data_IF_318085575671
#
_entry.id   IF_318085575671
#
_cell.length_a   1.000
_cell.length_b   1.000
_cell.length_c   1.000
_cell.angle_alpha   90.00
_cell.angle_beta   90.00
_cell.angle_gamma   90.00
#
_symmetry.space_group_name_H-M   'P 1'
#
loop_
_entity.id
_entity.type
_entity.pdbx_description
1 polymer ?
#
# COMPACT_ATOMS: atom_id res chain seq x y z
N UNK A 1 -0.58 0.12 -14.75
CA UNK A 1 -1.74 -0.74 -14.89
C UNK A 1 -2.35 -2.04 -14.56
N UNK A 2 -1.76 -2.96 -13.68
CA UNK A 2 -2.25 -3.29 -12.74
C UNK A 2 -3.79 -2.75 -11.77
N UNK A 3 -3.62 -1.80 -11.03
CA UNK A 3 -4.50 -0.98 -9.79
C UNK A 3 -5.52 -0.86 -10.93
N UNK A 4 -5.51 0.19 -12.25
CA UNK A 4 -6.16 0.55 -12.81
C UNK A 4 -7.76 -0.83 -13.48
N UNK A 5 -6.60 -2.05 -13.59
CA UNK A 5 -7.43 -3.56 -14.50
C UNK A 5 -8.11 -3.61 -13.28
N UNK A 6 -7.44 -3.98 -12.07
CA UNK A 6 -7.97 -4.94 -10.65
C UNK A 6 -8.53 -4.15 -10.05
N UNK A 7 -8.77 -2.90 -9.56
CA UNK A 7 -9.78 -2.22 -8.58
C UNK A 7 -10.46 -1.05 -9.39
N UNK A 8 -11.30 -1.07 -9.37
CA UNK A 8 -12.73 -0.58 -10.06
C UNK A 8 -12.83 1.13 -9.15
N UNK A 9 -12.39 0.72 -7.71
CA UNK A 9 -12.82 1.97 -7.17
C UNK A 9 -11.75 2.99 -7.27
N UNK A 10 -10.58 2.64 -7.66
CA UNK A 10 -9.49 3.22 -8.34
C UNK A 10 -9.69 4.57 -9.94
N UNK A 11 -10.38 3.60 -10.47
CA UNK A 11 -10.56 4.17 -12.05
C UNK A 11 -10.59 5.89 -12.16
N UNK A 12 -11.67 6.18 -10.82
CA UNK A 12 -12.03 7.47 -10.62
C UNK A 12 -10.97 8.75 -10.16
N UNK A 13 -10.15 7.97 -9.02
CA UNK A 13 -8.80 8.60 -8.99
C UNK A 13 -7.74 8.66 -9.67
N UNK A 14 -7.32 7.69 -10.49
CA UNK A 14 -6.40 7.53 -11.62
C UNK A 14 -6.49 8.48 -12.56
N UNK A 15 -8.41 8.30 -13.18
CA UNK A 15 -8.52 9.20 -14.47
C UNK A 15 -8.51 10.73 -13.99
N UNK A 16 -8.76 11.52 -12.95
CA UNK A 16 -8.07 12.64 -12.17
C UNK A 16 -7.07 12.92 -12.71
N UNK A 17 -5.99 11.82 -11.55
CA UNK A 17 -4.60 12.15 -11.76
C UNK A 17 -3.43 10.92 -12.00
N UNK A 18 -3.55 10.49 -13.25
CA UNK A 18 -2.73 9.03 -13.13
C UNK A 18 -0.99 9.11 -13.01
N UNK A 19 -0.38 10.52 -13.07
CA UNK A 19 0.70 10.65 -12.60
C UNK A 19 1.39 10.96 -11.11
N UNK A 20 0.16 12.01 -10.91
CA UNK A 20 -0.06 11.39 -9.17
C UNK A 20 0.29 10.26 -8.70
N UNK A 21 -0.86 9.58 -8.83
CA UNK A 21 -0.87 7.93 -8.74
C UNK A 21 -0.40 7.23 -8.58
N UNK A 22 0.78 7.20 -9.91
CA UNK A 22 1.56 6.63 -10.02
C UNK A 22 3.13 6.73 -9.01
N UNK A 23 3.03 8.14 -9.30
CA UNK A 23 4.13 8.54 -8.31
C UNK A 23 4.12 8.37 -6.61
N UNK A 24 2.77 8.37 -6.57
CA UNK A 24 2.47 8.04 -4.85
C UNK A 24 2.70 6.54 -4.81
N UNK A 25 2.12 5.60 -5.63
CA UNK A 25 2.09 3.68 -5.51
C UNK A 25 3.98 3.82 -5.80
N UNK A 26 4.43 4.50 -6.52
CA UNK A 26 6.00 4.23 -6.59
C UNK A 26 6.44 4.24 -5.64
N UNK A 27 6.21 5.63 -4.74
CA UNK A 27 7.19 6.07 -3.65
C UNK A 27 6.74 5.33 -2.00
N UNK A 28 4.96 4.76 -1.93
CA UNK A 28 4.97 3.79 -0.87
C UNK A 28 5.55 3.02 -1.69
N UNK A 29 5.58 1.73 -2.51
CA UNK A 29 6.10 0.66 -2.82
C UNK A 29 8.04 0.74 -1.94
N UNK A 30 8.52 2.06 -2.73
CA UNK A 30 10.27 2.44 -2.28
C UNK A 30 10.24 2.24 -0.80
N UNK A 31 9.27 2.59 -0.40
CA UNK A 31 9.42 3.07 1.23
C UNK A 31 9.19 1.50 1.75
N UNK A 32 8.35 0.83 1.64
CA UNK A 32 7.86 -0.21 1.95
C UNK A 32 9.01 -1.28 1.89
N UNK A 33 9.26 -1.63 0.79
CA UNK A 33 10.14 -2.46 0.23
C UNK A 33 11.82 -1.85 1.16
N UNK A 34 11.98 -0.92 1.12
CA UNK A 34 13.55 -0.43 1.88
C UNK A 34 13.00 -0.92 3.59
N UNK A 35 11.83 -0.97 4.11
CA UNK A 35 11.34 -1.18 5.51
C UNK A 35 11.66 -3.13 5.76
N UNK A 36 11.66 -3.42 4.67
CA UNK A 36 11.63 -4.60 4.74
C UNK A 36 13.42 -5.52 4.96
N UNK A 37 13.67 -4.67 4.15
CA UNK A 37 15.25 -4.52 3.61
C UNK A 37 16.37 -3.96 5.23
N UNK A 38 15.46 -2.53 5.33
CA UNK A 38 16.26 -1.89 6.41
C UNK A 38 15.28 -0.91 7.42
N UNK A 39 14.31 -1.75 8.24
CA UNK A 39 13.84 -1.14 9.06
C UNK A 39 13.77 -0.25 9.60
N UNK A 40 15.25 0.23 10.04
CA UNK A 40 15.11 1.52 11.07
C UNK A 40 15.51 2.32 10.58
N UNK A 41 15.84 3.04 8.73
CA UNK A 41 15.71 3.56 8.17
C UNK A 41 14.73 3.86 8.03
N UNK A 42 13.59 3.44 6.81
CA UNK A 42 12.54 3.47 6.15
C UNK A 42 11.36 3.24 7.16
N UNK A 43 10.97 2.37 8.35
CA UNK A 43 9.85 2.70 8.71
C UNK A 43 8.96 3.55 8.87
N UNK A 44 9.44 4.43 9.92
CA UNK A 44 8.84 5.71 10.05
C UNK A 44 8.40 6.62 9.22
N UNK A 45 9.04 6.54 7.94
CA UNK A 45 8.70 7.16 6.16
C UNK A 45 7.34 6.53 5.76
N UNK A 46 7.81 5.35 5.58
CA UNK A 46 6.89 4.33 4.88
C UNK A 46 5.33 4.20 6.00
N UNK A 47 4.98 4.13 7.33
CA UNK A 47 3.87 4.81 7.91
C UNK A 47 3.46 6.19 7.70
N UNK A 48 4.41 7.06 7.42
CA UNK A 48 3.70 8.48 7.30
C UNK A 48 3.20 8.78 6.05
N UNK A 49 3.79 7.97 4.93
CA UNK A 49 3.20 7.76 3.90
C UNK A 49 2.04 6.99 3.28
N UNK A 50 1.98 5.64 4.42
CA UNK A 50 0.41 5.01 4.51
C UNK A 50 -0.35 5.80 5.56
N UNK A 51 -0.34 6.44 6.15
CA UNK A 51 -1.10 7.09 6.42
C UNK A 51 -1.32 8.62 5.95
N UNK A 52 -0.97 9.49 4.89
CA UNK A 52 -0.99 10.32 4.35
C UNK A 52 -2.15 9.68 3.06
N UNK A 53 -1.57 8.85 2.25
CA UNK A 53 -2.82 7.82 1.70
C UNK A 53 -3.58 7.84 2.21
N UNK A 54 -4.06 6.97 3.33
CA UNK A 54 -5.65 6.64 3.96
C UNK A 54 -6.32 7.82 4.11
N UNK A 55 -5.52 9.25 4.45
CA UNK A 55 -6.24 10.49 4.95
C UNK A 55 -6.96 11.15 3.46
N UNK A 56 -6.24 10.93 2.40
CA UNK A 56 -5.96 11.65 0.99
C UNK A 56 -7.39 11.08 0.24
N UNK A 57 -7.40 9.53 0.65
CA UNK A 57 -8.30 8.87 -0.21
C UNK A 57 -9.47 8.58 0.76
N UNK A 58 -9.70 8.78 1.62
CA UNK A 58 -10.90 9.14 2.27
C UNK A 58 -11.66 10.98 2.42
N UNK A 59 -10.72 11.81 1.83
CA UNK A 59 -11.31 13.09 1.17
C UNK A 59 -11.31 13.30 0.15
N UNK A 60 -10.94 12.29 -0.86
CA UNK A 60 -11.38 11.77 -2.33
C UNK A 60 -12.58 11.09 -2.74
N UNK A 61 -12.91 10.26 -1.24
CA UNK A 61 -14.27 9.60 -1.14
C UNK A 61 -13.42 8.04 -1.61
N UNK A 62 -12.84 7.60 -2.47
CA UNK A 62 -12.67 6.61 -2.40
C UNK A 62 -12.39 5.25 -1.58
N UNK A 63 -13.35 3.94 -2.19
CA UNK A 63 -14.11 3.10 -1.07
C UNK A 63 -12.48 2.46 -0.24
N UNK A 64 -12.95 2.70 1.40
CA UNK A 64 -11.71 2.27 1.61
C UNK A 64 -10.99 0.54 1.31
N UNK A 65 -12.05 -0.41 0.77
CA UNK A 65 -11.76 -1.80 0.77
C UNK A 65 -10.88 -1.82 -0.42
N UNK A 66 -11.23 -0.93 -1.51
CA UNK A 66 -10.15 -0.14 -2.76
C UNK A 66 -9.16 0.08 -2.28
N UNK A 67 -9.07 0.70 -1.14
CA UNK A 67 -7.55 1.49 -0.80
C UNK A 67 -6.51 0.14 -0.01
N UNK A 68 -7.27 -0.48 0.95
CA UNK A 68 -6.85 -1.91 1.17
C UNK A 68 -6.12 -2.77 -0.03
N UNK A 69 -6.96 -3.16 -0.69
CA UNK A 69 -6.98 -4.24 -1.91
C UNK A 69 -6.08 -3.48 -2.69
N UNK A 70 -5.55 -1.95 -2.74
CA UNK A 70 -4.39 -1.59 -3.55
C UNK A 70 -2.84 -1.83 -2.72
N UNK A 71 -3.09 -1.84 -1.65
CA UNK A 71 -1.91 -2.27 -0.44
C UNK A 71 -1.63 -3.98 -0.82
N UNK A 72 -2.74 -4.61 -0.43
CA UNK A 72 -2.79 -5.95 -0.71
C UNK A 72 -2.07 -6.53 -2.04
N UNK A 73 -2.37 -5.60 -3.30
CA UNK A 73 -2.24 -6.19 -4.65
C UNK A 73 -0.65 -5.54 -4.52
N UNK A 74 -0.18 -4.45 -4.16
CA UNK A 74 1.62 -3.84 -4.19
C UNK A 74 1.90 -5.38 -3.25
N UNK A 75 1.69 -5.65 -2.50
CA UNK A 75 2.57 -6.89 -1.24
C UNK A 75 2.64 -8.16 -2.04
N UNK A 76 1.16 -8.34 -2.67
CA UNK A 76 1.96 -9.49 -3.83
C UNK A 76 2.36 -9.50 -5.05
N UNK A 77 2.71 -8.73 -5.34
CA UNK A 77 3.68 -8.18 -6.80
C UNK A 77 4.88 -8.52 -6.20
N UNK A 78 5.26 -7.09 -4.82
CA UNK A 78 6.79 -7.75 -4.40
C UNK A 78 6.80 -9.15 -4.03
N UNK A 79 5.77 -9.37 -3.92
CA UNK A 79 6.31 -11.17 -3.29
C UNK A 79 6.71 -12.33 -4.67
N UNK A 80 6.26 -12.07 -5.77
CA UNK A 80 5.99 -12.17 -6.64
C UNK A 80 7.21 -12.47 -7.43
N UNK A 81 7.61 -10.95 -7.14
CA UNK A 81 9.03 -10.41 -7.86
C UNK A 81 10.29 -11.18 -6.87
N UNK A 82 10.34 -11.01 -5.94
CA UNK A 82 10.93 -11.86 -5.04
C UNK A 82 11.11 -13.57 -5.40
N UNK A 83 9.93 -14.05 -5.45
CA UNK A 83 10.08 -15.88 -6.15
C UNK A 83 10.46 -15.70 -7.33
N UNK A 84 10.08 -14.84 -8.64
CA UNK A 84 10.99 -14.70 -9.62
C UNK A 84 11.94 -14.54 -9.51
N UNK A 85 13.00 -14.03 -8.95
CA UNK A 85 14.05 -13.20 -8.75
C UNK A 85 14.93 -14.22 -8.61
N UNK A 86 14.04 -14.91 -7.30
CA UNK A 86 15.41 -15.65 -6.12
C UNK A 86 15.17 -17.26 -7.15
N UNK A 87 14.10 -17.55 -7.47
CA UNK A 87 13.84 -18.52 -8.59
C UNK A 87 14.61 -18.61 -10.11
N UNK A 88 15.11 -17.65 -10.52
CA UNK A 88 15.97 -17.08 -11.53
C UNK A 88 17.48 -17.14 -11.85
N UNK A 89 17.95 -16.64 -10.03
CA UNK A 89 18.93 -16.65 -9.72
C UNK A 89 19.59 -18.02 -9.27
N UNK A 90 19.19 -18.84 -8.27
CA UNK A 90 19.39 -20.15 -8.28
C UNK A 90 18.18 -20.55 -7.68
N UNK A 91 17.13 -22.12 -8.27
CA UNK A 91 16.23 -22.29 -7.54
C UNK A 91 16.33 -23.16 -7.00
N UNK A 92 17.55 -23.24 -5.66
CA UNK A 92 17.52 -23.85 -4.41
C UNK A 92 17.52 -23.03 -3.45
N UNK A 93 17.50 -21.67 -3.61
CA UNK A 93 17.35 -20.79 -2.72
C UNK A 93 15.44 -19.83 -2.53
N UNK A 94 14.93 -20.89 -3.41
CA UNK A 94 13.24 -20.54 -2.95
C UNK A 94 12.89 -21.08 -2.11
N UNK A 95 13.58 -21.96 -1.16
CA UNK A 95 13.17 -22.74 0.03
C UNK A 95 13.46 -21.50 1.15
N UNK A 96 14.48 -20.56 1.37
CA UNK A 96 14.57 -20.05 2.06
C UNK A 96 13.52 -18.69 1.85
N UNK A 97 12.77 -18.52 1.13
CA UNK A 97 11.71 -17.55 0.87
C UNK A 97 10.69 -17.73 1.82
N UNK A 98 10.86 -19.12 2.65
CA UNK A 98 9.42 -19.18 3.62
C UNK A 98 10.04 -19.02 4.58
N UNK A 99 11.34 -18.67 5.12
CA UNK A 99 11.94 -17.39 6.10
C UNK A 99 11.03 -16.10 5.70
N UNK A 100 11.00 -15.65 4.84
CA UNK A 100 10.66 -13.77 4.95
C UNK A 100 9.51 -14.29 4.56
N UNK A 101 8.60 -15.20 4.06
CA UNK A 101 7.32 -14.44 3.91
C UNK A 101 6.42 -14.22 5.13
N UNK A 102 6.69 -14.92 6.14
CA UNK A 102 5.86 -14.07 7.40
C UNK A 102 6.17 -12.48 7.30
N UNK A 103 7.83 -11.82 7.68
CA UNK A 103 7.67 -10.79 7.46
C UNK A 103 6.94 -9.70 6.14
N UNK A 104 7.14 -10.40 5.47
CA UNK A 104 6.38 -9.69 3.92
C UNK A 104 4.87 -9.51 4.47
N UNK A 105 3.42 -10.63 5.02
CA UNK A 105 2.56 -10.66 5.26
C UNK A 105 2.54 -9.86 6.44
N UNK A 106 2.95 -9.69 7.34
CA UNK A 106 3.46 -8.61 8.65
C UNK A 106 3.07 -7.56 8.06
N UNK A 107 4.04 -7.14 7.41
CA UNK A 107 4.12 -5.98 7.07
C UNK A 107 3.11 -5.27 5.79
N UNK A 108 2.44 -6.20 5.33
CA UNK A 108 1.49 -5.57 4.20
C UNK A 108 0.00 -5.19 5.55
N UNK A 109 -0.16 -6.15 6.43
CA UNK A 109 -1.01 -6.08 7.41
C UNK A 109 -1.13 -4.67 8.39
N UNK A 110 0.15 -4.61 8.66
CA UNK A 110 1.03 -3.25 9.41
C UNK A 110 0.25 -2.02 8.79
N UNK A 111 0.65 -1.95 7.36
CA UNK A 111 0.24 -0.78 6.69
C UNK A 111 -1.11 -1.17 6.18
N UNK A 112 -1.63 -2.16 6.08
CA UNK A 112 -3.34 -1.68 6.34
C UNK A 112 -4.35 -1.69 7.14
N UNK A 113 -2.98 -1.71 8.55
CA UNK A 113 -3.98 -1.18 9.45
C UNK A 113 -3.83 0.21 9.87
N UNK A 114 -2.41 0.81 9.73
CA UNK A 114 -2.27 2.30 9.41
C UNK A 114 -3.22 3.33 8.37
N UNK A 115 -3.25 2.62 7.12
CA UNK A 115 -4.18 2.70 6.17
C UNK A 115 -5.66 3.10 6.72
N UNK A 116 -6.49 2.04 7.37
CA UNK A 116 -7.17 1.93 7.77
C UNK A 116 -7.70 2.82 8.79
N UNK A 117 -6.84 2.73 9.64
CA UNK A 117 -7.34 3.60 11.06
C UNK A 117 -7.10 5.62 10.72
N UNK A 118 -6.34 5.78 9.80
CA UNK A 118 -5.88 7.52 8.97
C UNK A 118 -7.41 7.24 8.55
N UNK A 119 -7.33 6.29 7.15
CA UNK A 119 -8.82 6.60 6.58
C UNK A 119 -10.28 6.82 7.32
N UNK A 120 -10.65 6.31 8.46
CA UNK A 120 -11.69 6.37 8.90
C UNK A 120 -11.38 7.44 10.38
N UNK A 121 -10.38 8.10 10.47
CA UNK A 121 -10.27 9.21 10.91
C UNK A 121 -10.38 10.26 10.39
N UNK A 122 -10.15 10.47 9.32
CA UNK A 122 -9.86 11.38 8.18
C UNK A 122 -11.80 11.56 7.52
N UNK A 123 -13.03 10.62 8.01
CA UNK A 123 -13.62 9.95 7.91
C UNK A 123 -14.28 10.83 8.37
N UNK A 124 -14.45 10.63 9.88
CA UNK A 124 -15.06 11.15 11.04
C UNK A 124 -14.99 12.64 11.03
N UNK A 125 -13.57 13.36 10.75
CA UNK A 125 -13.31 14.49 10.69
C UNK A 125 -14.04 15.13 9.68
N UNK A 126 -14.63 14.55 8.11
CA UNK A 126 -15.42 15.18 7.75
C UNK A 126 -16.72 15.03 7.81
N UNK A 127 -17.15 14.13 8.71
CA UNK A 127 -18.82 13.92 8.64
C UNK A 127 -19.11 14.99 9.55
N UNK A 128 -18.40 15.13 10.71
CA UNK A 128 -18.45 16.18 12.02
C UNK A 128 -18.43 17.66 11.22
N UNK A 129 -17.50 18.07 10.24
CA UNK A 129 -17.33 19.14 9.58
C UNK A 129 -18.35 19.47 8.72
N UNK A 130 -19.44 18.51 8.20
CA UNK A 130 -20.83 18.80 7.47
C UNK A 130 -21.95 18.55 8.47
N UNK A 131 -21.59 18.29 9.42
CA UNK A 131 -22.84 18.37 10.69
C UNK A 131 -22.66 19.54 11.68
N UNK A 132 -21.86 20.11 11.34
CA UNK A 132 -21.78 21.52 12.54
C UNK A 132 -21.81 22.59 11.58
N UNK A 133 -21.72 22.52 10.16
CA UNK A 133 -22.02 23.78 9.16
C UNK A 133 -23.36 24.04 8.89
#
# INVERSE_FOLDING_TARGET
>A
EALYEQEPGYRAAIESDRAEIWQEVHHSLRHNVGSLIQPREFREAAHRTSRRIGEIRAEQGVPLDAVLHAFRMGGAMVWQDLVDETARRDPDDVRLLVHVAADVWNFVDEHCGIVGDAYRQAERRLSWRRENQ
#
